data_IF_005577629943
#
_entry.id   IF_005577629943
#
_cell.length_a   1.000
_cell.length_b   1.000
_cell.length_c   1.000
_cell.angle_alpha   90.00
_cell.angle_beta   90.00
_cell.angle_gamma   90.00
#
_symmetry.space_group_name_H-M   'P 1'
#
loop_
_entity.id
_entity.type
_entity.pdbx_description
1 polymer ?
#
# COMPACT_ATOMS: atom_id res chain seq x y z
N UNK A 1 26.48 9.44 -13.49
CA UNK A 1 24.98 10.64 -12.89
C UNK A 1 23.93 10.61 -13.69
N UNK A 2 23.79 11.05 -14.84
CA UNK A 2 22.98 11.60 -15.86
C UNK A 2 21.69 10.24 -15.88
N UNK A 3 22.56 8.84 -15.84
CA UNK A 3 21.40 7.53 -16.36
C UNK A 3 20.61 7.44 -14.63
N UNK A 4 21.90 7.35 -13.73
CA UNK A 4 21.04 7.49 -12.32
C UNK A 4 19.62 8.25 -12.23
N UNK A 5 19.46 9.84 -12.84
CA UNK A 5 18.56 10.89 -12.52
C UNK A 5 17.16 9.97 -13.45
N UNK A 6 17.54 9.49 -14.46
CA UNK A 6 17.02 9.29 -15.98
C UNK A 6 15.84 8.01 -15.32
N UNK A 7 16.22 6.88 -14.24
CA UNK A 7 16.03 5.97 -14.12
C UNK A 7 15.13 5.86 -12.98
N UNK A 8 15.45 7.45 -12.42
CA UNK A 8 14.68 7.73 -10.99
C UNK A 8 13.46 8.40 -11.44
N UNK A 9 13.40 9.27 -12.73
CA UNK A 9 12.23 9.46 -13.33
C UNK A 9 11.20 8.70 -13.94
N UNK A 10 11.78 8.08 -14.61
CA UNK A 10 10.57 6.94 -15.15
C UNK A 10 9.94 6.28 -14.24
N UNK A 11 10.97 5.94 -12.92
CA UNK A 11 10.23 4.80 -11.90
C UNK A 11 9.16 6.21 -10.97
N UNK A 12 9.41 7.09 -10.80
CA UNK A 12 8.26 8.14 -10.53
C UNK A 12 7.16 8.42 -11.17
N UNK A 13 7.26 8.57 -13.19
CA UNK A 13 6.30 8.66 -13.71
C UNK A 13 5.48 7.81 -13.51
N UNK A 14 5.71 6.18 -13.47
CA UNK A 14 5.19 4.98 -12.91
C UNK A 14 4.53 4.99 -11.97
N UNK A 15 4.83 5.02 -10.76
CA UNK A 15 4.43 5.64 -9.29
C UNK A 15 2.89 6.47 -9.38
N UNK A 16 3.22 7.52 -10.15
CA UNK A 16 2.28 9.04 -10.42
C UNK A 16 1.17 7.83 -11.25
N UNK A 17 1.30 7.52 -12.31
CA UNK A 17 0.31 6.71 -13.10
C UNK A 17 -0.22 5.65 -12.86
N UNK A 18 0.20 4.61 -11.36
CA UNK A 18 -0.49 3.80 -10.65
C UNK A 18 -1.48 4.56 -9.62
N UNK A 19 -1.22 5.95 -9.01
CA UNK A 19 -1.88 6.33 -8.02
C UNK A 19 -2.86 7.07 -8.56
N UNK A 20 -2.56 7.78 -9.64
CA UNK A 20 -4.11 8.33 -10.27
C UNK A 20 -4.95 7.23 -10.98
N UNK A 21 -4.11 5.80 -11.63
CA UNK A 21 -5.02 4.91 -12.02
C UNK A 21 -5.97 4.42 -10.76
N UNK A 22 -5.16 4.64 -9.67
CA UNK A 22 -6.06 3.89 -8.20
C UNK A 22 -7.00 4.95 -7.71
N UNK A 23 -6.68 6.58 -8.21
CA UNK A 23 -7.97 7.40 -7.63
C UNK A 23 -9.47 7.67 -8.71
N UNK A 24 -8.75 7.02 -10.16
CA UNK A 24 -9.98 7.17 -11.05
C UNK A 24 -10.73 6.05 -10.69
N UNK A 25 -10.21 4.76 -9.91
CA UNK A 25 -11.03 3.51 -9.90
C UNK A 25 -11.86 4.06 -8.89
N UNK A 26 -11.84 4.86 -7.94
CA UNK A 26 -13.26 5.16 -6.64
C UNK A 26 -13.87 6.08 -7.66
N UNK A 27 -14.41 6.57 -8.70
CA UNK A 27 -15.16 6.84 -9.74
C UNK A 27 -15.76 5.71 -10.50
N UNK A 28 -15.18 4.54 -10.64
CA UNK A 28 -15.31 3.17 -11.47
C UNK A 28 -16.08 2.03 -10.71
N UNK A 29 -15.44 2.53 -9.43
CA UNK A 29 -16.29 1.51 -8.74
C UNK A 29 -17.29 1.87 -7.24
N UNK A 30 -18.36 1.31 -6.88
CA UNK A 30 -19.75 2.19 -6.77
C UNK A 30 -19.04 2.32 -4.87
N UNK A 31 -19.21 3.46 -4.43
CA UNK A 31 -18.39 4.40 -3.52
C UNK A 31 -19.56 5.53 -2.99
N UNK A 32 -19.18 5.28 -1.66
CA UNK A 32 -19.79 7.13 -1.55
C UNK A 32 -19.35 8.36 -2.05
N UNK A 33 -19.80 9.16 -2.78
CA UNK A 33 -19.46 10.36 -3.26
C UNK A 33 -18.03 10.95 -2.63
N UNK A 34 -18.62 11.16 -1.23
CA UNK A 34 -17.72 11.89 -0.36
C UNK A 34 -16.75 10.86 -0.37
N UNK A 35 -16.25 9.94 -0.25
CA UNK A 35 -15.20 9.04 0.29
C UNK A 35 -14.09 9.59 -1.31
N UNK A 36 -15.05 9.72 -1.99
CA UNK A 36 -14.08 9.69 -3.97
C UNK A 36 -13.01 11.27 -3.76
N UNK A 37 -13.84 12.21 -3.10
CA UNK A 37 -13.34 13.86 -3.04
C UNK A 37 -11.85 13.74 -2.35
N UNK A 38 -12.38 12.65 -0.99
CA UNK A 38 -11.29 12.36 -0.06
C UNK A 38 -9.59 11.83 -0.21
N UNK A 39 -10.79 10.64 -1.31
CA UNK A 39 -9.43 9.87 -2.16
C UNK A 39 -8.53 10.70 -2.87
N UNK A 40 -9.50 11.19 -3.96
CA UNK A 40 -8.68 12.66 -4.95
C UNK A 40 -7.63 13.46 -4.38
N UNK A 41 -7.95 14.22 -3.01
CA UNK A 41 -7.10 15.34 -2.28
C UNK A 41 -6.11 14.09 -1.70
N UNK A 42 -5.77 13.09 -1.17
CA UNK A 42 -4.86 12.06 -0.69
C UNK A 42 -3.87 12.08 -2.02
N UNK A 43 -4.29 11.27 -2.98
CA UNK A 43 -3.68 11.44 -4.01
C UNK A 43 -2.97 12.76 -4.43
N UNK A 44 -3.69 13.35 -4.90
CA UNK A 44 -2.87 14.90 -5.06
C UNK A 44 -1.31 14.83 -4.05
N UNK A 45 -1.54 14.78 -2.81
CA UNK A 45 -0.82 14.81 -1.71
C UNK A 45 0.49 13.96 -1.83
N UNK A 46 -0.19 12.43 -2.39
CA UNK A 46 0.72 11.84 -2.61
C UNK A 46 1.65 11.89 -3.40
N UNK A 47 1.16 12.82 -4.93
CA UNK A 47 2.07 12.58 -6.01
C UNK A 47 2.90 14.16 -6.16
N UNK A 48 2.32 15.16 -5.41
CA UNK A 48 3.34 15.75 -4.58
C UNK A 48 4.64 15.27 -3.47
N UNK A 49 4.43 14.03 -2.46
CA UNK A 49 5.34 13.56 -1.88
C UNK A 49 6.39 12.75 -2.91
N UNK A 50 6.13 12.13 -4.09
CA UNK A 50 6.53 11.50 -4.69
C UNK A 50 7.86 12.35 -5.72
N UNK A 51 7.11 13.73 -6.19
CA UNK A 51 7.92 14.46 -6.53
C UNK A 51 8.88 14.78 -5.77
N UNK A 52 8.33 15.07 -4.44
CA UNK A 52 9.20 16.02 -3.22
C UNK A 52 10.25 15.09 -2.83
N UNK A 53 10.28 13.73 -3.03
CA UNK A 53 11.48 12.16 -1.95
C UNK A 53 11.07 12.81 -1.09
N UNK A 54 9.83 12.70 -0.54
CA UNK A 54 9.44 13.01 1.25
C UNK A 54 8.37 11.96 1.53
N UNK A 55 8.34 11.61 2.56
CA UNK A 55 7.50 11.10 3.57
C UNK A 55 7.17 9.42 2.87
N UNK A 56 8.33 8.69 2.21
CA UNK A 56 8.40 7.21 1.50
C UNK A 56 7.71 6.17 2.09
N UNK A 57 7.47 6.02 3.50
CA UNK A 57 6.45 5.45 3.69
C UNK A 57 4.95 5.99 4.10
N UNK A 58 4.64 6.83 4.21
CA UNK A 58 2.89 6.87 3.77
C UNK A 58 3.26 6.77 2.32
N UNK A 59 4.02 7.43 1.66
CA UNK A 59 3.80 6.98 -0.18
C UNK A 59 3.60 5.36 -0.55
N UNK A 60 4.20 4.40 0.44
CA UNK A 60 4.50 3.20 0.28
C UNK A 60 2.84 2.80 0.42
N UNK A 61 2.40 2.78 1.80
CA UNK A 61 0.80 2.81 2.54
C UNK A 61 0.17 3.08 1.96
N UNK A 62 0.19 4.07 1.29
CA UNK A 62 -1.19 4.59 0.17
C UNK A 62 -1.15 3.66 -0.74
N UNK A 63 -0.18 3.29 -1.52
CA UNK A 63 -0.02 2.58 -2.67
C UNK A 63 -0.50 1.62 -3.01
N UNK A 64 -0.13 1.23 -1.53
CA UNK A 64 -0.38 -0.46 -0.82
C UNK A 64 -2.08 -0.70 -0.78
N UNK A 65 -2.75 0.43 0.03
CA UNK A 65 -4.12 0.66 0.14
C UNK A 65 -4.73 0.93 -1.33
N UNK A 66 -4.17 1.94 -2.20
CA UNK A 66 -4.99 1.84 -3.89
C UNK A 66 -5.09 0.87 -4.07
N UNK A 67 -3.94 0.22 -4.47
CA UNK A 67 -3.80 -0.93 -4.91
C UNK A 67 -4.69 -2.44 -4.79
N UNK A 68 -4.28 -2.16 -3.63
CA UNK A 68 -5.81 -3.25 -2.96
C UNK A 68 -7.08 -2.97 -3.68
N UNK A 69 -7.36 -1.58 -3.25
CA UNK A 69 -8.63 -1.62 -3.90
C UNK A 69 -8.67 -1.69 -5.34
N UNK A 70 -8.18 -1.35 -5.92
CA UNK A 70 -8.35 -1.30 -7.42
C UNK A 70 -8.30 -2.78 -7.62
N UNK A 71 -7.68 -3.45 -6.91
CA UNK A 71 -7.31 -5.06 -7.13
C UNK A 71 -8.63 -5.82 -6.23
N UNK A 72 -9.40 -5.28 -5.80
CA UNK A 72 -10.77 -5.97 -5.12
C UNK A 72 -11.72 -5.67 -5.79
N UNK A 73 -11.97 -3.99 -6.46
CA UNK A 73 -12.83 -3.84 -7.59
C UNK A 73 -13.13 -4.30 -8.88
N UNK A 74 -11.62 -4.89 -9.69
CA UNK A 74 -11.54 -5.63 -10.72
C UNK A 74 -12.20 -6.89 -10.48
N UNK A 75 -11.90 -7.40 -9.42
CA UNK A 75 -12.44 -8.98 -8.77
C UNK A 75 -14.07 -8.69 -8.64
N UNK A 76 -14.51 -8.00 -7.92
CA UNK A 76 -15.97 -7.77 -7.91
C UNK A 76 -17.15 -7.02 -9.08
N UNK A 77 -16.71 -6.13 -9.55
CA UNK A 77 -17.24 -5.90 -11.19
C UNK A 77 -17.03 -6.52 -12.34
N UNK A 78 -15.55 -6.60 -12.69
CA UNK A 78 -15.34 -6.94 -13.87
C UNK A 78 -15.10 -8.89 -13.74
N UNK A 79 -15.58 -9.37 -12.03
CA UNK A 79 -15.07 -10.64 -12.38
C UNK A 79 -13.68 -11.22 -12.56
N UNK A 80 -12.38 -10.20 -12.27
CA UNK A 80 -11.24 -10.80 -13.18
C UNK A 80 -11.08 -12.09 -12.07
N UNK A 81 -10.27 -13.42 -12.67
CA UNK A 81 -10.10 -14.35 -11.99
C UNK A 81 -8.86 -14.20 -10.82
N UNK A 82 -8.84 -14.52 -9.76
CA UNK A 82 -8.63 -14.48 -8.41
C UNK A 82 -6.68 -14.51 -8.45
N UNK A 83 -6.45 -15.27 -9.41
CA UNK A 83 -4.72 -15.03 -9.78
C UNK A 83 -4.31 -14.25 -11.00
N UNK A 84 -5.31 -13.86 -11.46
CA UNK A 84 -4.63 -12.42 -12.60
C UNK A 84 -4.64 -11.50 -11.55
N UNK A 85 -5.42 -10.98 -10.46
CA UNK A 85 -5.17 -10.09 -9.63
C UNK A 85 -4.04 -10.19 -8.45
N UNK A 86 -3.94 -11.58 -7.99
CA UNK A 86 -2.95 -11.78 -7.80
C UNK A 86 -1.45 -11.31 -8.23
N UNK A 87 -1.17 -11.78 -9.38
CA UNK A 87 -0.10 -11.43 -10.51
C UNK A 87 0.29 -9.58 -10.28
N UNK A 88 -1.36 -8.97 -10.62
CA UNK A 88 -1.31 -7.86 -10.54
C UNK A 88 -0.84 -7.44 -9.44
N UNK A 89 -1.06 -7.68 -8.02
CA UNK A 89 -0.62 -6.86 -6.91
C UNK A 89 0.84 -7.46 -6.51
N UNK A 90 1.38 -8.81 -6.74
CA UNK A 90 2.97 -8.73 -6.64
C UNK A 90 3.44 -7.98 -7.67
N UNK A 91 3.36 -8.08 -8.68
CA UNK A 91 3.94 -6.79 -9.57
C UNK A 91 4.16 -5.71 -9.47
N UNK A 92 3.05 -4.76 -8.65
CA UNK A 92 2.89 -3.60 -8.69
C UNK A 92 3.54 -3.06 -6.81
N UNK A 93 3.24 -4.16 -6.10
CA UNK A 93 3.95 -4.25 -4.93
C UNK A 93 5.41 -4.02 -4.89
N UNK A 94 6.32 -4.70 -6.27
CA UNK A 94 7.80 -5.04 -6.10
C UNK A 94 7.91 -3.29 -6.94
N UNK A 95 7.26 -3.17 -7.70
CA UNK A 95 7.96 -1.87 -8.14
C UNK A 95 7.97 -0.96 -7.39
N UNK A 96 6.62 -0.82 -6.30
CA UNK A 96 6.64 0.15 -5.26
C UNK A 96 8.36 0.27 -4.56
N UNK A 97 8.38 -1.00 -3.47
CA UNK A 97 9.13 -1.35 -3.03
C UNK A 97 10.51 -0.82 -4.07
N UNK A 98 10.83 -1.53 -4.85
CA UNK A 98 12.11 -0.72 -6.00
C UNK A 98 12.43 0.20 -6.61
N UNK A 99 11.13 0.91 -6.30
CA UNK A 99 11.49 2.71 -6.61
C UNK A 99 11.74 3.09 -5.36
N UNK A 100 11.04 3.33 -4.28
CA UNK A 100 10.95 3.65 -3.10
C UNK A 100 11.98 3.27 -2.19
N UNK A 101 13.25 1.98 -2.47
CA UNK A 101 14.57 1.44 -1.81
C UNK A 101 14.81 2.50 -1.15
N UNK A 102 15.83 3.14 -1.77
CA UNK A 102 16.33 4.44 -1.12
C UNK A 102 16.43 4.96 0.22
N UNK A 103 14.62 4.96 0.07
CA UNK A 103 14.13 5.83 0.97
C UNK A 103 13.61 5.07 2.18
N UNK A 104 13.43 3.97 2.25
CA UNK A 104 12.50 2.55 3.12
C UNK A 104 13.76 2.02 3.61
N UNK A 105 14.68 1.76 3.33
CA UNK A 105 15.68 0.93 4.01
C UNK A 105 17.22 1.42 3.25
N UNK A 106 18.10 2.55 3.33
CA UNK A 106 19.04 2.73 3.12
C UNK A 106 20.12 1.65 3.92
N UNK A 107 21.15 1.10 2.39
CA UNK A 107 21.77 0.39 2.39
C UNK A 107 21.59 -1.27 2.70
N UNK A 108 20.58 -1.85 2.86
CA UNK A 108 20.17 -3.00 3.09
C UNK A 108 20.96 -3.82 2.15
N UNK A 109 21.64 -4.46 2.22
CA UNK A 109 22.23 -5.51 1.54
C UNK A 109 21.16 -6.92 1.05
N UNK A 110 20.63 -6.93 1.79
CA UNK A 110 19.57 -7.98 1.51
C UNK A 110 17.93 -7.75 0.70
N UNK A 111 17.94 -6.03 0.55
CA UNK A 111 16.71 -5.71 0.27
C UNK A 111 15.88 -6.38 -0.60
N UNK A 112 16.24 -7.17 -1.26
CA UNK A 112 15.17 -8.13 -2.51
C UNK A 112 14.52 -9.47 -1.61
N UNK A 113 15.40 -10.21 -0.55
CA UNK A 113 14.68 -11.15 0.17
C UNK A 113 13.95 -10.22 1.27
N UNK A 114 13.88 -8.69 1.83
CA UNK A 114 12.51 -8.24 2.59
C UNK A 114 11.86 -7.67 1.57
N UNK A 115 12.01 -7.36 0.57
CA UNK A 115 10.95 -7.07 -0.36
C UNK A 115 10.57 -8.05 -0.89
N UNK A 116 10.62 -9.58 -1.36
CA UNK A 116 9.61 -10.77 -1.68
C UNK A 116 9.30 -10.96 -0.32
N UNK A 117 9.23 -10.88 0.40
CA UNK A 117 8.44 -11.47 1.94
C UNK A 117 7.71 -10.37 2.17
N UNK A 118 7.99 -9.47 2.37
CA UNK A 118 6.54 -8.53 2.47
C UNK A 118 5.46 -8.67 1.14
N UNK A 119 5.74 -8.22 -0.21
CA UNK A 119 4.93 -8.68 -1.16
C UNK A 119 4.27 -9.93 -1.14
N UNK A 120 5.26 -10.87 -0.78
CA UNK A 120 4.23 -12.29 -0.16
C UNK A 120 3.22 -12.12 1.10
N UNK A 121 3.55 -11.77 1.92
CA UNK A 121 2.70 -11.06 3.24
C UNK A 121 1.61 -10.87 2.74
N UNK A 122 1.55 -9.47 2.22
CA UNK A 122 0.57 -8.85 1.59
C UNK A 122 -0.24 -9.37 0.99
N UNK A 123 0.17 -10.53 -0.29
CA UNK A 123 -0.46 -11.12 -1.13
C UNK A 123 -1.16 -12.35 -0.13
N UNK A 124 -0.77 -12.90 0.89
CA UNK A 124 -1.68 -14.33 1.78
C UNK A 124 -2.54 -12.99 2.60
N UNK A 125 -2.32 -11.91 2.86
CA UNK A 125 -3.26 -11.30 3.91
C UNK A 125 -4.49 -10.92 2.88
N UNK A 126 -4.25 -10.36 1.31
CA UNK A 126 -4.79 -10.07 0.01
C UNK A 126 -5.73 -11.55 0.24
N UNK A 127 -5.01 -12.30 -0.41
CA UNK A 127 -5.65 -13.43 -0.30
C UNK A 127 -7.03 -14.35 0.58
N UNK A 128 -6.45 -14.15 2.07
CA UNK A 128 -6.79 -14.27 3.23
C UNK A 128 -8.46 -13.80 2.93
N UNK A 129 -8.59 -12.01 2.56
CA UNK A 129 -9.27 -10.99 2.74
C UNK A 129 -10.16 -11.51 1.49
N UNK A 130 -9.96 -12.04 0.68
CA UNK A 130 -10.50 -12.44 -0.49
C UNK A 130 -11.68 -13.23 -0.41
N UNK A 131 -11.58 -14.10 0.51
CA UNK A 131 -12.40 -14.96 1.11
C UNK A 131 -13.56 -14.42 2.02
N UNK A 132 -13.57 -13.47 2.75
CA UNK A 132 -14.70 -12.98 3.68
C UNK A 132 -15.28 -11.74 3.18
N UNK A 133 -17.09 -12.25 4.02
CA UNK A 133 -17.68 -10.78 3.07
C UNK A 133 -17.70 -9.27 3.32
N UNK A 134 -16.69 -8.81 3.40
CA UNK A 134 -16.24 -7.47 3.51
C UNK A 134 -16.44 -6.62 2.65
N UNK A 135 -16.75 -5.33 2.71
CA UNK A 135 -16.41 -4.29 1.97
C UNK A 135 -14.84 -3.75 0.80
N UNK A 136 -14.80 -3.78 -0.24
CA UNK A 136 -13.48 -3.69 -0.71
C UNK A 136 -12.41 -2.77 -0.01
N UNK A 137 -13.17 -1.48 0.42
CA UNK A 137 -12.56 -0.42 1.00
C UNK A 137 -12.22 -0.93 2.36
N UNK A 138 -12.83 -1.42 3.07
CA UNK A 138 -12.42 -2.07 5.02
C UNK A 138 -11.21 -2.95 4.31
N UNK A 139 -10.97 -3.73 3.51
CA UNK A 139 -10.41 -5.09 3.20
C UNK A 139 -9.07 -4.35 2.80
N UNK A 140 -8.84 -3.12 1.80
CA UNK A 140 -7.91 -2.56 1.39
C UNK A 140 -6.81 -1.23 2.51
N UNK A 141 -8.28 -1.38 3.83
CA UNK A 141 -7.79 -0.32 4.60
C UNK A 141 -7.00 -1.63 6.14
N UNK A 142 -7.67 -2.52 5.96
CA UNK A 142 -6.79 -3.96 6.63
C UNK A 142 -5.66 -3.80 6.30
N UNK A 143 -5.05 -4.10 4.95
CA UNK A 143 -4.18 -4.33 4.25
C UNK A 143 -2.92 -3.09 4.54
N UNK A 144 -3.14 -1.72 4.34
CA UNK A 144 -2.83 -0.94 4.17
C UNK A 144 -2.04 -0.73 6.04
N UNK A 145 -2.53 -1.00 6.75
CA UNK A 145 -2.45 -0.73 8.29
C UNK A 145 -1.80 -1.89 8.25
N UNK A 146 -1.41 -3.44 7.66
CA UNK A 146 -0.40 -4.42 7.65
C UNK A 146 0.55 -4.24 7.27
N UNK A 147 0.56 -3.36 5.99
CA UNK A 147 2.00 -1.99 5.90
C UNK A 147 2.16 -1.24 6.07
N UNK A 148 1.60 -0.44 6.90
CA UNK A 148 2.24 0.50 8.22
C UNK A 148 2.70 0.24 9.52
N UNK A 149 2.29 -1.57 9.67
CA UNK A 149 3.26 -1.89 10.55
C UNK A 149 4.58 -2.85 10.24
N UNK A 150 4.28 -3.13 9.21
CA UNK A 150 5.47 -3.86 8.46
C UNK A 150 6.65 -2.36 8.11
N UNK A 151 6.27 -1.71 7.48
CA UNK A 151 7.17 -0.17 7.72
C UNK A 151 7.55 0.23 8.63
N UNK A 152 6.84 0.16 9.90
CA UNK A 152 7.35 -0.02 11.18
C UNK A 152 8.07 -0.63 11.76
N UNK A 153 8.16 -1.23 11.27
CA UNK A 153 9.14 -3.10 12.06
C UNK A 153 10.41 -2.18 11.50
N UNK A 154 10.16 -2.55 9.75
CA UNK A 154 10.70 -2.83 8.98
C UNK A 154 12.25 -1.13 9.23
N UNK A 155 11.69 0.33 9.50
CA UNK A 155 12.33 1.34 9.74
C UNK A 155 12.95 1.48 11.30
N UNK A 156 12.50 0.75 12.41
CA UNK A 156 12.63 0.25 13.62
C UNK A 156 14.26 -0.92 13.91
N UNK A 157 14.36 -1.89 12.88
CA UNK A 157 15.36 -2.92 13.46
C UNK A 157 16.75 -2.64 12.53
N UNK A 158 16.34 -1.96 11.22
CA UNK A 158 17.58 -1.98 10.38
C UNK A 158 18.59 -0.78 10.91
N UNK A 159 18.02 0.15 11.85
CA UNK A 159 19.01 1.32 12.08
C UNK A 159 20.02 0.69 13.35
N UNK A 160 19.45 0.07 14.26
CA UNK A 160 20.06 -0.24 15.57
C UNK A 160 19.03 -1.46 16.90
N UNK A 161 20.23 -2.89 16.84
CA UNK A 161 19.60 -3.67 17.40
C UNK A 161 18.73 -3.64 18.84
N UNK A 162 18.07 -2.33 18.76
CA UNK A 162 17.34 -2.31 20.07
C UNK A 162 16.00 -2.14 19.62
N UNK A 163 14.96 -3.07 20.07
CA UNK A 163 13.77 -2.85 19.76
C UNK A 163 12.93 -1.62 20.68
N UNK A 164 13.35 -0.35 19.69
CA UNK A 164 12.81 1.02 20.56
C UNK A 164 11.13 0.78 20.87
N UNK A 165 11.23 2.05 21.54
CA UNK A 165 9.46 2.14 22.24
C UNK A 165 8.75 2.74 21.04
N UNK A 166 9.34 3.37 19.94
CA UNK A 166 8.74 3.34 18.67
C UNK A 166 7.86 2.47 18.12
N UNK A 167 8.81 0.72 18.27
CA UNK A 167 7.60 -0.10 17.43
C UNK A 167 6.85 -0.51 18.11
N UNK A 168 6.25 -0.59 19.51
CA UNK A 168 5.33 -0.94 20.04
C UNK A 168 4.11 0.29 19.80
N UNK A 169 4.79 1.48 19.75
CA UNK A 169 3.40 2.59 18.79
C UNK A 169 3.02 2.31 17.66
N UNK A 170 3.88 1.23 16.50
CA UNK A 170 3.43 1.42 15.45
C UNK A 170 2.30 0.40 15.72
N UNK A 171 2.33 -1.00 16.38
CA UNK A 171 1.49 -2.02 17.03
C UNK A 171 0.40 -1.38 17.59
N UNK A 172 0.40 -0.27 18.79
CA UNK A 172 -1.07 -0.34 19.28
C UNK A 172 -1.65 0.94 18.59
N UNK A 173 -0.59 1.72 17.59
CA UNK A 173 -1.85 2.22 16.52
C UNK A 173 -2.46 1.51 15.68
N UNK A 174 -1.67 0.79 15.35
CA UNK A 174 -2.41 -0.46 14.07
C UNK A 174 -4.03 -1.51 14.81
N UNK A 175 -3.40 -1.40 16.66
CA UNK A 175 -4.82 -2.53 17.20
C UNK A 175 -5.62 -1.76 17.28
N UNK A 176 -5.43 -0.26 17.99
CA UNK A 176 -6.69 0.81 17.43
C UNK A 176 -7.36 0.99 16.19
N UNK A 177 -6.70 1.27 15.40
CA UNK A 177 -7.60 1.43 13.95
C UNK A 177 -7.91 -0.01 13.55
N UNK A 178 -7.51 -1.39 14.29
CA UNK A 178 -8.06 -2.35 13.74
C UNK A 178 -9.35 -2.29 14.34
N UNK A 179 -9.67 -2.23 15.55
CA UNK A 179 -10.68 -2.28 16.34
C UNK A 179 -11.64 -0.99 15.78
N UNK A 180 -11.27 -0.14 15.93
CA UNK A 180 -11.94 0.96 15.51
C UNK A 180 -12.58 0.26 13.25
N UNK A 181 -12.04 -0.03 12.75
CA UNK A 181 -12.33 -0.47 11.35
C UNK A 181 -13.29 -1.95 12.39
N UNK A 182 -13.31 -2.88 12.75
CA UNK A 182 -13.96 -4.15 13.11
C UNK A 182 -15.55 -3.18 13.54
N UNK A 183 -15.23 -1.97 14.15
CA UNK A 183 -16.82 -1.53 14.90
C UNK A 183 -17.61 -0.88 13.54
N UNK A 184 -16.39 -0.21 12.89
CA UNK A 184 -17.44 0.41 11.56
C UNK A 184 -17.46 -0.18 10.21
N UNK A 185 -17.36 -1.62 10.04
CA UNK A 185 -17.23 -2.43 9.35
C UNK A 185 -18.72 -2.60 8.94
N UNK A 186 -19.60 -2.04 8.08
CA UNK A 186 -20.35 -2.65 7.13
C UNK A 186 -20.05 -4.34 6.70
N UNK A 187 -20.33 -5.05 7.67
CA UNK A 187 -20.73 -6.64 7.02
C UNK A 187 -21.84 -6.72 6.23
N UNK A 188 -21.29 -6.80 4.77
CA UNK A 188 -21.57 -6.66 3.83
C UNK A 188 -23.53 -6.74 3.42
N UNK A 189 -23.69 -5.46 3.72
CA UNK A 189 -24.88 -4.48 3.08
C UNK A 189 -24.17 -3.50 2.31
#
# INVERSE_FOLDING_TARGET
MRKFLVENLLLKIILIFIILWGAASFFIFPTIVFFQWIFVSISILVVYFILSEKLAYFVLVFSVFSTSYFSYGLRSIFGFPLWIVLISILVMLFIFFWVLKKQLIPECENFLLVSMFFVIAISEIYLALSFWLINPLTKSLIIGIFSYIFVGYVSNIFPENKLDKKFFLYIYTAIVVIILLLLTVSWGH
#
